data_IF_675415214785
#
_entry.id   IF_675415214785
#
_cell.length_a   1.000
_cell.length_b   1.000
_cell.length_c   1.000
_cell.angle_alpha   90.00
_cell.angle_beta   90.00
_cell.angle_gamma   90.00
#
_symmetry.space_group_name_H-M   'P 1'
#
loop_
_entity.id
_entity.type
_entity.pdbx_description
1 polymer ?
#
# COMPACT_ATOMS: atom_id res chain seq x y z
N UNK A 1 -4.74 47.08 49.38
CA UNK A 1 -3.83 45.42 49.25
C UNK A 1 -5.05 44.41 48.93
N UNK A 2 -5.59 43.94 48.28
CA UNK A 2 -6.15 42.48 47.66
C UNK A 2 -5.42 41.64 48.38
N UNK A 3 -6.15 40.42 48.65
CA UNK A 3 -5.84 39.12 47.66
C UNK A 3 -7.36 38.48 47.85
N UNK A 4 -7.93 37.90 46.58
CA UNK A 4 -8.42 36.24 46.12
C UNK A 4 -8.99 35.48 46.45
N UNK A 5 -10.02 35.34 46.71
CA UNK A 5 -10.53 35.05 45.52
C UNK A 5 -10.49 33.07 45.07
N UNK A 6 -11.20 32.48 45.77
CA UNK A 6 -10.95 31.15 45.20
C UNK A 6 -12.01 30.75 44.22
N UNK A 7 -10.57 29.74 43.42
CA UNK A 7 -11.25 29.46 42.05
C UNK A 7 -11.10 28.13 42.42
N UNK A 8 -12.41 27.29 41.69
CA UNK A 8 -12.45 25.65 41.72
C UNK A 8 -11.90 25.17 40.11
N UNK A 9 -10.92 24.78 40.30
CA UNK A 9 -10.14 24.13 38.71
C UNK A 9 -11.06 22.56 38.78
N UNK A 10 -11.68 22.30 37.35
CA UNK A 10 -11.93 21.69 36.93
C UNK A 10 -11.09 21.42 35.62
N UNK A 11 -10.72 20.03 36.09
CA UNK A 11 -9.69 18.90 35.05
C UNK A 11 -10.23 18.96 34.07
N UNK A 12 -9.99 19.52 32.78
CA UNK A 12 -11.08 19.01 31.25
C UNK A 12 -9.49 18.16 30.75
N UNK A 13 -9.88 17.06 30.60
CA UNK A 13 -8.35 15.94 29.67
C UNK A 13 -9.04 16.59 28.82
N UNK A 14 -7.46 16.83 27.70
CA UNK A 14 -7.80 17.01 26.70
C UNK A 14 -8.12 16.03 25.14
N UNK A 15 -9.01 16.85 24.61
CA UNK A 15 -9.77 15.59 23.26
C UNK A 15 -8.36 14.66 22.78
N UNK A 16 -8.63 13.36 22.79
CA UNK A 16 -7.50 12.76 21.68
C UNK A 16 -7.37 13.00 20.16
N UNK A 17 -6.63 13.55 19.81
CA UNK A 17 -6.18 13.85 18.10
C UNK A 17 -6.31 12.17 17.75
N UNK A 18 -7.29 11.86 17.04
CA UNK A 18 -7.30 10.40 16.60
C UNK A 18 -6.79 10.83 15.23
N UNK A 19 -5.27 10.82 14.63
CA UNK A 19 -4.32 11.07 13.25
C UNK A 19 -5.51 9.95 12.73
N UNK A 20 -5.73 10.95 11.67
CA UNK A 20 -6.64 9.97 10.84
C UNK A 20 -5.39 9.99 9.85
N UNK A 21 -4.62 8.36 9.78
CA UNK A 21 -3.65 8.32 8.69
C UNK A 21 -4.54 8.29 7.47
N UNK A 22 -4.78 8.74 6.31
CA UNK A 22 -4.99 9.01 5.69
C UNK A 22 -4.61 8.04 4.32
N UNK A 23 -4.73 6.41 4.52
CA UNK A 23 -3.71 5.56 4.10
C UNK A 23 -4.30 5.88 2.26
N UNK A 24 -2.86 6.56 1.73
CA UNK A 24 -2.87 7.40 0.45
C UNK A 24 -3.53 6.16 -0.69
N UNK A 25 -4.07 5.15 -0.70
CA UNK A 25 -4.01 4.26 -1.29
C UNK A 25 -4.32 4.67 -2.57
N UNK A 26 -5.22 5.92 -2.79
CA UNK A 26 -5.20 6.81 -4.51
C UNK A 26 -4.47 7.48 -4.90
N UNK A 27 -3.30 7.55 -3.88
CA UNK A 27 -1.78 8.46 -4.69
C UNK A 27 -1.52 7.59 -5.80
N UNK A 28 -1.21 8.54 -6.95
CA UNK A 28 -0.25 7.57 -8.14
C UNK A 28 0.59 6.48 -7.39
N UNK A 29 0.74 5.36 -8.00
CA UNK A 29 1.87 5.02 -8.01
C UNK A 29 3.34 5.43 -8.69
N UNK A 30 4.62 5.08 -8.19
CA UNK A 30 5.37 5.86 -8.96
C UNK A 30 5.86 5.30 -10.06
N UNK A 31 5.85 5.62 -11.64
CA UNK A 31 6.37 4.88 -12.39
C UNK A 31 7.11 5.41 -12.96
N UNK A 32 8.19 6.41 -11.89
CA UNK A 32 9.21 6.87 -12.60
C UNK A 32 10.16 5.72 -13.00
N UNK A 33 10.41 4.97 -12.94
CA UNK A 33 11.03 3.94 -13.63
C UNK A 33 10.31 2.68 -14.15
N UNK A 34 10.80 2.86 -15.75
CA UNK A 34 10.09 1.36 -16.36
C UNK A 34 10.91 0.41 -16.48
N UNK A 35 10.66 -0.85 -16.05
CA UNK A 35 11.03 -2.37 -16.17
C UNK A 35 11.97 -2.51 -18.04
N UNK A 36 13.36 -2.70 -18.15
CA UNK A 36 13.96 -3.31 -19.04
C UNK A 36 14.63 -4.24 -18.59
N UNK A 37 15.14 -4.96 -20.10
CA UNK A 37 15.87 -6.28 -19.96
C UNK A 37 17.03 -6.25 -19.15
N UNK A 38 17.49 -4.86 -18.69
CA UNK A 38 18.65 -4.45 -18.08
C UNK A 38 18.77 -3.46 -16.56
N UNK A 39 17.76 -3.46 -16.53
CA UNK A 39 17.61 -2.54 -15.50
C UNK A 39 16.64 -3.45 -14.26
N UNK A 40 16.67 -4.74 -14.05
CA UNK A 40 15.76 -5.14 -13.06
C UNK A 40 16.11 -4.89 -11.74
N UNK A 41 17.26 -5.28 -11.51
CA UNK A 41 18.08 -5.03 -9.77
C UNK A 41 17.49 -3.58 -9.45
N UNK A 42 17.48 -1.91 -10.11
CA UNK A 42 17.68 -0.77 -9.39
C UNK A 42 15.50 -1.14 -9.38
N UNK A 43 14.57 -1.29 -10.48
CA UNK A 43 13.29 -1.29 -10.81
C UNK A 43 12.50 -2.20 -9.34
N UNK A 44 13.08 -3.32 -9.42
CA UNK A 44 12.50 -4.40 -8.42
C UNK A 44 13.35 -3.57 -7.04
N UNK A 45 13.89 -2.96 -6.61
CA UNK A 45 14.06 -2.36 -5.45
C UNK A 45 12.91 -1.11 -5.02
N UNK A 46 13.05 -0.40 -6.00
CA UNK A 46 11.52 0.83 -6.16
C UNK A 46 10.22 -0.08 -5.79
N UNK A 47 10.12 -1.51 -6.24
CA UNK A 47 9.16 -1.84 -6.57
C UNK A 47 8.93 -2.24 -5.60
N UNK A 48 9.23 -2.53 -5.00
CA UNK A 48 9.09 -3.27 -3.26
C UNK A 48 9.22 -2.22 -2.21
N UNK A 49 10.19 -1.00 -1.94
CA UNK A 49 9.24 0.39 -1.71
C UNK A 49 8.78 0.86 -1.77
N UNK A 50 8.29 1.11 -2.86
CA UNK A 50 6.64 1.51 -3.00
C UNK A 50 5.30 0.66 -3.03
N UNK A 51 5.94 -0.44 -2.40
CA UNK A 51 4.14 -1.28 -2.46
C UNK A 51 4.34 -1.53 -0.89
N UNK A 52 5.93 -1.66 -0.43
CA UNK A 52 6.12 -1.68 1.06
C UNK A 52 5.67 -0.73 1.75
N UNK A 53 5.72 0.91 1.10
CA UNK A 53 5.35 2.06 1.72
C UNK A 53 3.35 2.15 1.04
N UNK A 54 2.78 1.05 1.06
CA UNK A 54 1.66 1.34 1.23
C UNK A 54 1.03 0.16 1.93
N UNK A 55 1.78 -0.97 2.71
CA UNK A 55 1.16 -1.73 3.57
C UNK A 55 1.11 -3.45 2.31
N UNK A 56 1.55 -3.34 1.07
CA UNK A 56 1.18 -4.09 0.56
C UNK A 56 1.94 -5.53 -0.31
N UNK A 57 2.96 -5.34 0.37
CA UNK A 57 4.39 -6.26 0.21
C UNK A 57 4.21 -7.79 -0.11
N UNK A 58 3.16 -8.18 1.21
CA UNK A 58 2.50 -9.67 1.21
C UNK A 58 1.84 -10.14 -0.14
N UNK A 59 1.50 -8.96 -0.74
CA UNK A 59 0.70 -9.76 -1.99
C UNK A 59 1.94 -10.27 -3.14
N UNK A 60 2.89 -9.29 -3.26
CA UNK A 60 4.10 -9.54 -4.32
C UNK A 60 5.01 -10.58 -3.61
N UNK A 61 5.44 -10.79 -2.20
CA UNK A 61 6.15 -11.83 -2.13
C UNK A 61 5.20 -13.23 -1.11
N UNK A 62 4.29 -12.94 -1.76
CA UNK A 62 2.89 -14.09 -1.21
C UNK A 62 2.62 -14.25 0.28
N UNK A 63 3.11 -13.45 1.10
CA UNK A 63 2.70 -13.89 2.65
C UNK A 63 1.34 -13.19 3.43
N UNK A 64 1.05 -12.31 2.38
CA UNK A 64 -0.99 -12.75 2.04
C UNK A 64 -0.91 -13.61 0.79
N UNK A 65 -1.50 -14.76 1.81
CA UNK A 65 -2.13 -16.27 1.01
C UNK A 65 -3.42 -15.92 0.27
N UNK A 66 -3.57 -16.37 -0.51
CA UNK A 66 -5.17 -16.37 -1.28
C UNK A 66 -6.28 -17.12 -0.04
N UNK A 67 -7.07 -16.20 0.10
CA UNK A 67 -8.32 -17.31 1.08
C UNK A 67 -9.24 -18.41 0.28
N UNK A 68 -9.98 -18.63 0.72
CA UNK A 68 -11.22 -19.41 0.41
C UNK A 68 -11.99 -18.45 -0.60
N UNK A 69 -12.38 -19.12 -1.78
CA UNK A 69 -13.31 -18.69 -2.46
C UNK A 69 -14.71 -17.93 -1.62
N UNK A 70 -15.11 -18.87 -0.71
CA UNK A 70 -16.16 -18.85 0.19
C UNK A 70 -15.88 -18.14 1.41
N UNK A 71 -14.68 -16.95 1.51
CA UNK A 71 -14.36 -16.44 2.45
C UNK A 71 -14.80 -14.91 2.33
N UNK A 72 -15.25 -14.23 3.29
CA UNK A 72 -15.52 -12.59 3.12
C UNK A 72 -14.26 -11.94 2.65
N UNK A 73 -13.22 -12.46 2.99
CA UNK A 73 -11.89 -11.65 2.53
C UNK A 73 -11.28 -11.59 1.27
N UNK A 74 -12.62 -12.84 0.47
CA UNK A 74 -11.65 -13.36 -1.11
C UNK A 74 -12.26 -11.78 -1.61
N UNK A 75 -12.98 -11.18 -1.66
CA UNK A 75 -12.81 -10.02 -3.06
C UNK A 75 -12.11 -9.13 -2.36
N UNK A 76 -11.56 -9.00 -1.03
CA UNK A 76 -10.66 -7.75 -0.34
C UNK A 76 -9.51 -8.06 -0.91
N UNK A 77 -8.94 -9.42 -1.02
CA UNK A 77 -7.39 -9.87 -1.63
C UNK A 77 -7.75 -10.25 -2.85
N UNK A 78 -8.62 -10.22 -3.49
CA UNK A 78 -8.62 -9.91 -5.55
C UNK A 78 -8.42 -8.94 -5.46
N UNK A 79 -9.12 -7.68 -4.96
CA UNK A 79 -8.79 -6.38 -5.04
C UNK A 79 -7.45 -6.15 -5.11
N UNK A 80 -7.46 -6.44 -4.02
CA UNK A 80 -5.44 -5.31 -3.39
C UNK A 80 -4.14 -6.01 -4.53
N UNK A 81 -4.77 -7.56 -4.69
CA UNK A 81 -3.55 -8.12 -5.31
C UNK A 81 -3.83 -7.61 -6.89
N UNK A 82 -4.66 -7.54 -7.58
CA UNK A 82 -5.10 -6.84 -8.84
C UNK A 82 -4.46 -5.56 -8.83
N UNK A 83 -4.44 -4.66 -7.69
CA UNK A 83 -3.73 -3.65 -7.81
C UNK A 83 -2.70 -3.62 -7.50
N UNK A 84 -2.00 -4.40 -7.20
CA UNK A 84 -0.10 -4.71 -6.94
C UNK A 84 0.12 -5.14 -8.30
N UNK A 85 -0.63 -6.07 -8.82
CA UNK A 85 -0.51 -6.79 -10.36
C UNK A 85 -0.31 -5.26 -11.29
N UNK A 86 -1.85 -4.14 -11.07
CA UNK A 86 -1.59 -3.45 -11.84
C UNK A 86 -0.17 -2.98 -11.82
N UNK A 87 0.11 -2.39 -10.48
CA UNK A 87 1.56 -1.45 -10.55
C UNK A 87 2.60 -2.08 -11.17
N UNK A 88 3.12 -3.45 -10.88
CA UNK A 88 3.89 -3.93 -11.87
C UNK A 88 3.70 -3.89 -13.18
N UNK A 89 2.99 -4.52 -13.73
CA UNK A 89 2.51 -4.04 -14.97
C UNK A 89 2.30 -3.02 -15.84
N UNK A 90 1.89 -1.85 -15.19
CA UNK A 90 2.29 -0.62 -15.67
C UNK A 90 3.44 0.36 -15.42
N UNK A 91 4.25 -0.52 -14.52
CA UNK A 91 5.83 -0.14 -14.63
C UNK A 91 6.72 -0.86 -15.66
N UNK A 92 6.04 -1.75 -16.44
CA UNK A 92 7.33 -2.30 -17.28
C UNK A 92 7.14 -1.97 -18.86
N UNK A 93 8.16 -2.24 -19.56
CA UNK A 93 8.43 -1.74 -21.10
C UNK A 93 7.06 -3.02 -21.61
N UNK A 94 6.64 -2.54 -23.02
CA UNK A 94 5.25 -3.06 -23.64
C UNK A 94 5.65 -4.38 -23.86
N UNK A 95 6.70 -4.65 -24.13
CA UNK A 95 7.54 -6.16 -24.51
C UNK A 95 7.42 -7.31 -23.44
N UNK A 96 7.93 -6.55 -22.65
CA UNK A 96 7.95 -7.43 -21.05
C UNK A 96 6.53 -7.52 -20.62
N UNK A 97 5.61 -6.22 -20.49
CA UNK A 97 4.24 -6.54 -20.20
C UNK A 97 3.09 -7.81 -21.18
N UNK A 98 3.90 -7.63 -22.19
CA UNK A 98 2.63 -8.95 -22.86
C UNK A 98 3.01 -10.34 -22.56
N UNK A 99 4.37 -10.21 -21.99
CA UNK A 99 4.63 -11.94 -21.19
C UNK A 99 4.33 -11.83 -19.60
N UNK A 100 3.87 -10.42 -19.03
CA UNK A 100 3.14 -11.19 -17.64
C UNK A 100 1.88 -10.56 -17.32
N UNK A 101 1.27 -10.11 -18.03
CA UNK A 101 -0.18 -9.43 -18.02
C UNK A 101 -1.46 -10.82 -18.12
N UNK A 102 -0.83 -11.79 -18.40
CA UNK A 102 -1.57 -13.31 -18.26
C UNK A 102 -1.49 -13.65 -17.07
N UNK A 103 -0.60 -13.24 -16.15
CA UNK A 103 -0.29 -14.40 -14.78
C UNK A 103 -1.61 -13.44 -13.79
N UNK A 104 -1.81 -14.68 -12.94
CA UNK A 104 -3.15 -14.58 -12.07
C UNK A 104 -3.12 -13.24 -10.87
N UNK A 105 -1.44 -13.77 -10.49
CA UNK A 105 -0.93 -12.91 -9.47
C UNK A 105 -0.21 -12.11 -9.42
N UNK A 106 0.33 -11.19 -8.37
CA UNK A 106 1.18 -10.25 -8.43
C UNK A 106 2.65 -10.63 -7.88
N UNK A 107 2.49 -11.88 -7.17
CA UNK A 107 3.22 -13.84 -7.13
C UNK A 107 4.14 -13.76 -8.38
N UNK A 108 3.38 -14.13 -9.12
CA UNK A 108 3.89 -14.70 -10.19
C UNK A 108 4.54 -14.10 -11.50
N UNK A 109 4.50 -12.72 -11.58
CA UNK A 109 5.12 -11.91 -11.57
C UNK A 109 6.65 -11.17 -11.17
#
# INVERSE_FOLDING_TARGET
MDVISSSKTTNTTPPSFQIVTIHSDNAPFPTSITLTKTNYALWSQVMDMCIAAREKLGYLTGDAPQPSKLSSTYIKWCTENFRVKGWLIDSMSLDLMSCFIHLSTAKEI
#
